data_IF_877421040267
#
_entry.id   IF_877421040267
#
_cell.length_a   1.000
_cell.length_b   1.000
_cell.length_c   1.000
_cell.angle_alpha   90.00
_cell.angle_beta   90.00
_cell.angle_gamma   90.00
#
_symmetry.space_group_name_H-M   'P 1'
#
loop_
_entity.id
_entity.type
_entity.pdbx_description
1 polymer ?
#
# COMPACT_ATOMS: atom_id res chain seq x y z
N UNK A 1 5.81 -17.34 -20.97
CA UNK A 1 5.78 -15.97 -20.10
C UNK A 1 5.28 -16.49 -18.86
N UNK A 2 4.20 -17.54 -18.76
CA UNK A 2 4.35 -17.54 -16.80
C UNK A 2 4.61 -18.47 -15.84
N UNK A 3 5.82 -18.71 -16.37
CA UNK A 3 6.79 -19.50 -15.45
C UNK A 3 7.85 -18.42 -14.89
N UNK A 4 8.21 -17.51 -15.69
CA UNK A 4 8.69 -16.14 -14.55
C UNK A 4 8.26 -15.36 -13.38
N UNK A 5 7.07 -15.38 -13.39
CA UNK A 5 6.09 -14.47 -12.17
C UNK A 5 6.41 -15.74 -11.07
N UNK A 6 6.45 -16.90 -11.61
CA UNK A 6 6.81 -18.19 -10.18
C UNK A 6 7.93 -18.17 -9.56
N UNK A 7 8.99 -17.71 -10.36
CA UNK A 7 10.59 -17.81 -9.71
C UNK A 7 10.50 -16.74 -8.70
N UNK A 8 9.79 -15.44 -8.85
CA UNK A 8 10.24 -14.38 -7.72
C UNK A 8 8.99 -14.14 -6.76
N UNK A 9 8.04 -15.02 -7.23
CA UNK A 9 7.01 -15.60 -5.79
C UNK A 9 7.28 -15.63 -5.13
N UNK A 10 8.44 -16.44 -4.92
CA UNK A 10 8.92 -17.30 -3.85
C UNK A 10 9.35 -16.85 -2.39
N UNK A 11 9.86 -15.28 -2.70
CA UNK A 11 10.32 -14.68 -2.20
C UNK A 11 10.27 -13.25 -1.89
N UNK A 12 9.19 -12.91 -2.23
CA UNK A 12 8.16 -11.71 -1.58
C UNK A 12 7.25 -11.74 -1.23
N UNK A 13 6.70 -10.64 -0.14
CA UNK A 13 5.34 -10.73 0.54
C UNK A 13 4.65 -9.31 -0.06
N UNK A 14 3.43 -9.85 -0.18
CA UNK A 14 2.35 -8.88 -0.01
C UNK A 14 2.94 -7.47 0.60
N UNK A 15 2.47 -6.56 0.53
CA UNK A 15 3.33 -5.18 1.12
C UNK A 15 2.01 -4.95 2.32
N UNK A 16 0.80 -5.06 2.64
CA UNK A 16 0.12 -5.24 3.36
C UNK A 16 -0.31 -6.68 4.66
N UNK A 17 0.58 -7.53 4.36
CA UNK A 17 0.66 -8.75 5.67
C UNK A 17 2.15 -8.46 5.58
N UNK A 18 2.34 -8.31 6.95
CA UNK A 18 1.40 -8.07 8.05
C UNK A 18 0.76 -6.28 8.13
N UNK A 19 -0.30 -5.69 8.11
CA UNK A 19 -1.09 -4.92 8.26
C UNK A 19 0.07 -3.97 8.60
N UNK A 20 -0.49 -2.15 8.55
CA UNK A 20 0.19 -1.59 9.08
C UNK A 20 -0.38 -0.69 10.48
N UNK A 21 0.09 -1.17 11.91
CA UNK A 21 -0.22 -0.79 12.91
C UNK A 21 -0.57 0.76 13.53
N UNK A 22 0.66 1.42 13.03
CA UNK A 22 0.97 2.71 13.59
C UNK A 22 1.21 3.45 11.81
N UNK A 23 0.53 4.91 12.31
CA UNK A 23 0.21 5.72 11.09
C UNK A 23 1.45 5.75 10.44
N UNK A 24 3.02 6.22 11.27
CA UNK A 24 4.32 6.14 10.52
C UNK A 24 4.26 4.90 9.86
N UNK A 25 4.08 3.68 10.15
CA UNK A 25 4.41 2.88 9.56
C UNK A 25 3.64 3.52 7.74
N UNK A 26 2.56 3.27 7.20
CA UNK A 26 1.90 3.80 6.42
C UNK A 26 2.35 4.78 5.81
N UNK A 27 2.98 5.89 6.08
CA UNK A 27 3.54 7.27 6.04
C UNK A 27 5.04 6.86 5.57
N UNK A 28 5.55 6.09 5.93
CA UNK A 28 6.75 5.66 5.25
C UNK A 28 6.67 4.70 4.16
N UNK A 29 5.63 4.13 4.40
CA UNK A 29 5.03 3.30 2.54
C UNK A 29 4.72 3.80 1.69
N UNK A 30 4.09 4.83 1.74
CA UNK A 30 3.45 6.34 0.95
C UNK A 30 4.70 6.92 0.71
N UNK A 31 5.26 7.51 1.63
CA UNK A 31 6.57 7.80 0.95
C UNK A 31 7.89 7.02 -0.15
N UNK A 32 7.92 5.64 0.47
CA UNK A 32 8.18 4.99 -0.99
C UNK A 32 7.79 4.83 -2.26
N UNK A 33 6.31 4.42 -2.09
CA UNK A 33 5.40 4.48 -3.33
C UNK A 33 5.52 5.92 -4.50
N UNK A 34 6.09 7.09 -3.93
CA UNK A 34 5.98 8.18 -4.49
C UNK A 34 7.94 7.98 -5.11
N UNK A 35 8.76 7.01 -4.87
CA UNK A 35 9.76 6.66 -5.63
C UNK A 35 9.54 6.63 -7.12
N UNK A 36 8.22 6.33 -7.36
CA UNK A 36 7.45 6.64 -8.99
C UNK A 36 8.54 8.04 -9.65
N UNK A 37 8.43 8.29 -8.62
CA UNK A 37 9.25 10.04 -9.44
C UNK A 37 10.60 9.83 -9.84
N UNK A 38 11.00 8.36 -9.80
CA UNK A 38 12.59 8.01 -10.45
C UNK A 38 12.59 7.55 -11.66
N UNK A 39 11.14 6.97 -11.51
CA UNK A 39 10.69 6.03 -12.55
C UNK A 39 10.61 7.02 -14.26
N UNK A 40 9.49 8.11 -13.55
CA UNK A 40 8.72 8.67 -14.46
C UNK A 40 9.92 9.74 -14.92
N UNK A 41 10.70 10.46 -13.83
CA UNK A 41 12.58 11.12 -14.26
C UNK A 41 12.98 10.01 -15.77
N UNK A 42 12.35 9.17 -15.54
CA UNK A 42 13.50 8.52 -16.70
C UNK A 42 12.73 7.86 -17.67
N UNK A 43 11.42 8.43 -18.16
CA UNK A 43 10.49 8.42 -19.11
C UNK A 43 10.13 6.68 -19.15
N UNK A 44 10.23 6.34 -18.30
CA UNK A 44 9.59 5.31 -17.80
C UNK A 44 7.60 5.16 -17.23
N UNK A 45 6.71 5.09 -17.58
CA UNK A 45 5.77 4.30 -16.91
C UNK A 45 5.58 2.49 -16.20
N UNK A 46 4.84 2.31 -15.15
CA UNK A 46 5.10 1.60 -14.70
C UNK A 46 3.79 0.85 -15.36
N UNK A 47 2.21 1.56 -15.65
CA UNK A 47 1.33 0.65 -16.51
C UNK A 47 0.38 0.12 -15.46
N UNK A 48 1.04 -0.73 -14.36
CA UNK A 48 0.31 -1.79 -13.20
C UNK A 48 0.43 -1.63 -11.90
N UNK A 49 -0.08 -0.36 -11.31
CA UNK A 49 -0.38 -0.16 -10.16
C UNK A 49 -1.24 -0.79 -9.56
N UNK A 50 -1.06 -1.55 -8.37
CA UNK A 50 -2.22 -1.98 -8.11
C UNK A 50 -2.03 -3.19 -6.48
N UNK A 51 -3.56 -3.22 -5.67
CA UNK A 51 -2.90 -3.94 -4.72
C UNK A 51 -2.11 -5.48 -4.77
N UNK A 52 -2.19 -6.28 -5.64
CA UNK A 52 -1.65 -7.29 -5.82
C UNK A 52 -0.45 -7.23 -6.61
N UNK A 53 -0.16 -6.15 -7.04
CA UNK A 53 1.60 -6.16 -8.01
C UNK A 53 2.36 -5.08 -6.68
N UNK A 54 2.06 -4.76 -5.01
CA UNK A 54 2.64 -3.84 -4.41
C UNK A 54 3.46 -5.15 -3.45
N UNK A 55 4.93 -5.41 -3.73
CA UNK A 55 5.03 -6.53 -2.66
C UNK A 55 6.16 -5.45 -2.03
N UNK A 56 6.73 -6.39 -0.89
CA UNK A 56 8.07 -6.22 -0.06
C UNK A 56 8.94 -6.97 0.24
N UNK A 57 10.11 -7.04 0.27
CA UNK A 57 11.01 -7.56 0.54
C UNK A 57 11.30 -8.30 1.87
N UNK A 58 11.67 -9.34 1.94
CA UNK A 58 12.62 -10.53 3.19
C UNK A 58 12.59 -9.99 4.50
N UNK A 59 12.79 -8.69 4.51
CA UNK A 59 13.29 -7.80 5.89
C UNK A 59 12.74 -8.21 7.43
N UNK A 60 11.15 -8.21 7.05
CA UNK A 60 10.36 -9.07 7.64
C UNK A 60 10.33 -9.81 8.50
N UNK A 61 11.00 -10.98 7.48
CA UNK A 61 10.79 -12.29 7.81
C UNK A 61 12.32 -13.38 7.60
N UNK A 62 12.85 -13.01 8.75
CA UNK A 62 14.45 -13.31 8.55
C UNK A 62 14.29 -15.09 8.36
N UNK A 63 13.18 -15.84 9.30
CA UNK A 63 13.61 -16.92 9.74
C UNK A 63 12.50 -17.44 8.71
N UNK A 64 12.29 -17.52 7.15
CA UNK A 64 11.52 -17.58 6.12
C UNK A 64 9.84 -17.26 6.41
N UNK A 65 9.57 -17.57 5.18
CA UNK A 65 8.47 -16.95 5.36
C UNK A 65 7.12 -17.81 4.49
N UNK A 66 5.10 -18.16 4.23
CA UNK A 66 5.28 -18.78 3.76
C UNK A 66 4.28 -18.42 2.65
N UNK A 67 5.48 -18.48 1.46
CA UNK A 67 4.65 -18.23 -0.01
C UNK A 67 3.46 -18.23 -0.70
N UNK A 68 2.66 -19.64 -0.13
CA UNK A 68 1.03 -19.66 0.38
C UNK A 68 0.63 -18.37 0.31
N UNK A 69 0.88 -17.98 1.12
CA UNK A 69 -0.18 -16.66 1.89
C UNK A 69 -0.61 -15.20 0.95
N UNK A 70 0.49 -15.12 0.12
CA UNK A 70 0.20 -14.41 -1.01
C UNK A 70 -0.85 -14.39 -2.20
N UNK A 71 -1.35 -15.58 -2.18
CA UNK A 71 -2.54 -16.56 -2.86
C UNK A 71 -3.65 -16.83 -2.13
N UNK A 72 -3.59 -16.49 -0.96
CA UNK A 72 -5.22 -17.35 -0.21
C UNK A 72 -5.97 -16.17 -1.19
N UNK A 73 -6.82 -16.25 -1.60
CA UNK A 73 -7.75 -16.40 -2.61
C UNK A 73 -9.14 -17.45 -2.11
N UNK A 74 -8.70 -18.57 -1.53
CA UNK A 74 -9.66 -19.65 -0.88
C UNK A 74 -9.30 -19.77 0.32
N UNK A 75 -10.45 -20.28 1.37
CA UNK A 75 -10.21 -20.66 2.70
C UNK A 75 -9.51 -21.87 3.37
N UNK A 76 -8.13 -21.56 2.88
CA UNK A 76 -7.27 -23.13 3.01
C UNK A 76 -6.71 -22.83 4.00
N UNK A 77 -6.67 -23.57 4.87
CA UNK A 77 -5.75 -24.32 6.16
C UNK A 77 -3.91 -23.93 5.73
N UNK A 78 -3.32 -23.07 5.69
CA UNK A 78 -1.92 -22.77 5.16
C UNK A 78 -1.06 -23.39 6.45
N UNK A 79 -0.12 -23.81 6.29
CA UNK A 79 1.09 -24.06 7.02
C UNK A 79 1.67 -23.13 7.80
N UNK A 80 2.00 -23.27 9.10
CA UNK A 80 2.20 -21.95 10.29
C UNK A 80 3.60 -20.95 9.51
N UNK A 81 3.12 -20.02 9.69
CA UNK A 81 4.37 -19.08 9.16
C UNK A 81 4.80 -18.75 10.29
N UNK A 82 6.41 -18.50 10.33
CA UNK A 82 7.59 -17.76 11.22
C UNK A 82 7.09 -16.74 11.80
N UNK A 83 7.14 -16.59 12.85
CA UNK A 83 6.83 -15.22 13.66
C UNK A 83 8.01 -13.95 12.51
N UNK A 84 7.15 -13.21 12.06
CA UNK A 84 7.59 -11.80 11.42
C UNK A 84 8.89 -10.68 12.14
N UNK A 85 9.10 -10.18 12.58
CA UNK A 85 9.75 -9.22 12.87
C UNK A 85 9.16 -7.68 12.96
N UNK A 86 8.97 -7.17 13.70
CA UNK A 86 8.11 -5.60 14.14
C UNK A 86 8.67 -4.54 12.70
N UNK A 87 7.75 -3.78 11.85
CA UNK A 87 8.61 -2.96 11.07
C UNK A 87 9.65 -1.70 12.42
N UNK A 88 9.52 -1.64 12.98
CA UNK A 88 10.63 -0.99 13.60
C UNK A 88 11.90 -1.68 14.18
N UNK A 89 11.71 -2.78 14.30
CA UNK A 89 13.34 -4.10 14.50
C UNK A 89 14.02 -3.95 13.22
N UNK A 90 13.57 -3.68 11.71
CA UNK A 90 14.13 -3.89 10.93
C UNK A 90 15.38 -3.01 10.58
N UNK A 91 16.26 -2.97 10.85
CA UNK A 91 17.49 -1.97 11.08
C UNK A 91 17.43 -1.13 9.64
N UNK A 92 17.69 -2.39 8.27
CA UNK A 92 18.09 -1.98 6.82
C UNK A 92 17.00 -1.00 6.39
N UNK A 93 15.90 -0.91 6.99
CA UNK A 93 14.54 -0.58 6.39
C UNK A 93 13.58 -1.57 5.55
N UNK A 94 12.39 -1.40 5.23
CA UNK A 94 11.39 -2.58 4.49
C UNK A 94 11.86 -1.86 2.95
N UNK A 95 11.98 -2.58 1.81
CA UNK A 95 11.90 -2.63 0.24
C UNK A 95 10.58 -2.77 0.05
N UNK A 96 9.46 -1.97 -0.36
CA UNK A 96 8.83 -1.87 -1.01
C UNK A 96 8.87 -1.71 -2.26
N UNK A 97 7.91 -2.69 -3.24
CA UNK A 97 8.62 -2.18 -4.90
C UNK A 97 7.05 -2.57 -5.44
N UNK A 98 6.83 -2.00 -6.58
CA UNK A 98 5.91 -2.18 -7.70
C UNK A 98 6.18 -3.81 -8.49
N UNK A 99 5.42 -4.52 -8.41
CA UNK A 99 5.96 -5.96 -9.94
C UNK A 99 5.14 -5.30 -10.99
N UNK A 100 5.87 -6.30 -12.14
CA UNK A 100 5.30 -6.26 -13.54
C UNK A 100 4.03 -7.28 -13.34
N UNK A 101 2.26 -6.28 -12.88
CA UNK A 101 1.31 -7.54 -13.65
C UNK A 101 0.80 -7.36 -14.73
N UNK A 102 -0.39 -7.75 -14.90
CA UNK A 102 -1.45 -8.08 -15.72
C UNK A 102 -2.26 -6.53 -15.97
N UNK A 103 -1.66 -5.77 -16.90
CA UNK A 103 -2.53 -4.36 -16.76
C UNK A 103 -3.72 -4.46 -16.35
N UNK A 104 -4.26 -3.43 -15.15
CA UNK A 104 -5.49 -2.93 -14.25
C UNK A 104 -5.94 -2.13 -16.09
N UNK A 105 -7.27 -2.25 -16.39
CA UNK A 105 -7.35 -1.55 -17.36
C UNK A 105 -8.59 -0.64 -16.84
N UNK A 106 -8.55 0.89 -16.37
CA UNK A 106 -9.47 1.15 -15.89
C UNK A 106 -10.54 1.83 -17.09
N UNK A 107 -11.54 2.57 -16.76
CA UNK A 107 -12.70 3.10 -17.60
C UNK A 107 -12.23 3.97 -18.57
N UNK A 108 -11.38 4.90 -18.05
CA UNK A 108 -11.01 6.11 -18.92
C UNK A 108 -9.48 5.79 -19.59
N UNK A 109 -9.06 4.44 -19.37
CA UNK A 109 -8.84 4.07 -20.58
C UNK A 109 -9.03 3.87 -21.93
N UNK A 110 -10.35 3.55 -21.92
CA UNK A 110 -11.24 3.32 -22.69
C UNK A 110 -11.37 4.06 -23.91
N UNK A 111 -12.17 3.99 -25.19
CA UNK A 111 -12.98 4.48 -25.91
C UNK A 111 -13.98 4.14 -27.22
N UNK A 112 -14.46 4.20 -27.51
CA UNK A 112 -15.69 3.72 -28.29
C UNK A 112 -14.95 3.59 -29.85
N UNK A 113 -14.66 2.83 -30.60
CA UNK A 113 -14.17 2.59 -32.07
C UNK A 113 -14.98 3.29 -33.04
N UNK A 114 -15.39 4.58 -33.45
CA UNK A 114 -16.38 5.23 -34.34
C UNK A 114 -16.94 4.03 -35.49
N UNK A 115 -16.03 3.36 -36.14
CA UNK A 115 -16.42 2.71 -37.05
C UNK A 115 -16.71 1.32 -37.14
N UNK A 116 -16.30 0.76 -35.63
CA UNK A 116 -16.69 -1.04 -35.33
C UNK A 116 -17.91 -0.99 -34.26
N UNK A 117 -17.60 0.32 -33.72
CA UNK A 117 -18.62 0.40 -32.18
C UNK A 117 -17.98 -0.31 -30.72
N UNK A 118 -17.01 -1.20 -31.34
CA UNK A 118 -16.16 -1.84 -30.35
C UNK A 118 -15.47 -0.95 -29.15
N UNK A 119 -15.04 -0.89 -27.76
CA UNK A 119 -14.17 -0.48 -26.94
C UNK A 119 -12.84 -0.71 -26.94
N UNK A 120 -11.79 0.01 -27.52
CA UNK A 120 -10.85 0.17 -27.29
C UNK A 120 -9.86 1.11 -26.67
N UNK A 121 -8.66 0.39 -26.39
CA UNK A 121 -7.75 1.32 -25.57
C UNK A 121 -7.93 2.98 -26.26
N UNK A 122 -7.59 3.80 -25.47
CA UNK A 122 -7.81 5.33 -25.76
C UNK A 122 -6.23 5.53 -25.30
N UNK A 123 -5.95 6.58 -26.35
CA UNK A 123 -4.48 7.67 -26.22
C UNK A 123 -4.81 7.77 -25.13
N UNK A 124 -3.45 7.89 -23.83
CA UNK A 124 -3.87 8.41 -22.71
C UNK A 124 -2.32 8.45 -22.27
N UNK A 125 -2.07 9.95 -21.31
CA UNK A 125 -1.04 10.08 -20.96
C UNK A 125 -0.31 8.90 -19.54
N UNK A 126 0.41 8.09 -20.01
CA UNK A 126 0.83 7.10 -19.02
C UNK A 126 1.30 6.94 -17.50
N UNK A 127 2.09 8.46 -17.72
CA UNK A 127 2.40 8.77 -15.67
C UNK A 127 1.38 9.14 -15.57
N UNK A 128 0.17 9.96 -15.77
CA UNK A 128 -0.99 10.35 -14.87
C UNK A 128 -1.49 9.16 -15.12
N UNK A 129 -1.72 8.19 -15.86
CA UNK A 129 -2.24 7.24 -15.30
C UNK A 129 -1.42 6.15 -14.14
N UNK A 130 -0.14 6.37 -14.10
CA UNK A 130 0.98 6.08 -12.64
C UNK A 130 -0.10 6.33 -11.76
N UNK A 131 -0.16 7.55 -11.35
CA UNK A 131 -0.59 8.81 -10.74
C UNK A 131 -1.99 8.11 -10.30
N UNK A 132 -2.93 8.14 -10.93
CA UNK A 132 -4.01 7.69 -10.78
C UNK A 132 -4.10 6.17 -10.39
N UNK A 133 -3.73 5.43 -10.70
CA UNK A 133 -3.29 4.18 -10.21
C UNK A 133 -2.63 3.75 -8.91
N UNK A 134 -2.03 4.56 -8.78
CA UNK A 134 -1.37 4.79 -7.00
C UNK A 134 -2.09 5.24 -6.28
N UNK A 135 -2.87 6.69 -6.76
CA UNK A 135 -3.92 7.32 -5.86
C UNK A 135 -5.14 6.52 -5.27
N UNK A 136 -5.73 5.50 -6.49
CA UNK A 136 -6.95 4.95 -5.84
C UNK A 136 -6.27 3.91 -5.16
N UNK A 137 -5.36 3.74 -4.66
CA UNK A 137 -4.59 2.05 -4.20
C UNK A 137 -4.69 2.71 -2.73
N UNK A 138 -3.93 4.20 -2.59
CA UNK A 138 -3.23 4.71 -1.72
C UNK A 138 -4.67 4.92 -1.05
N UNK A 139 -5.76 5.76 -1.71
CA UNK A 139 -7.01 6.21 -1.25
C UNK A 139 -7.70 4.60 -0.86
N UNK A 140 -7.46 3.67 -1.59
CA UNK A 140 -8.44 2.57 -1.03
C UNK A 140 -8.02 1.90 0.36
N UNK A 141 -6.35 1.96 0.63
CA UNK A 141 -5.94 1.48 1.86
C UNK A 141 -5.88 2.44 3.10
N UNK A 142 -5.73 3.76 2.78
CA UNK A 142 -5.59 4.66 3.92
C UNK A 142 -6.58 5.44 4.29
N UNK A 143 -7.18 6.40 3.13
CA UNK A 143 -7.80 6.60 3.10
C UNK A 143 -8.87 6.95 4.49
N UNK A 144 -9.42 5.68 4.56
CA UNK A 144 -10.80 6.42 6.20
C UNK A 144 -9.60 6.56 7.36
N UNK A 145 -8.18 6.17 7.64
CA UNK A 145 -7.94 6.27 8.17
C UNK A 145 -6.77 7.02 8.43
N UNK A 146 -6.37 7.47 7.33
CA UNK A 146 -5.43 8.86 7.31
C UNK A 146 -6.16 10.27 6.76
N UNK A 147 -7.27 10.40 7.24
CA UNK A 147 -7.93 11.36 6.29
C UNK A 147 -7.41 13.14 5.95
N UNK A 148 -6.23 13.06 6.91
CA UNK A 148 -5.12 14.45 6.85
C UNK A 148 -4.67 14.41 5.01
N UNK A 149 -4.81 12.63 4.43
CA UNK A 149 -4.06 13.04 3.14
C UNK A 149 -5.22 12.82 2.28
N UNK A 150 -6.34 13.02 2.52
CA UNK A 150 -7.63 13.33 1.76
C UNK A 150 -7.79 14.64 0.59
N UNK A 151 -6.67 15.55 1.05
CA UNK A 151 -6.27 16.72 0.13
C UNK A 151 -5.87 15.85 -1.21
N UNK A 152 -4.72 15.51 -1.29
CA UNK A 152 -3.66 14.59 -1.91
C UNK A 152 -4.49 13.65 -2.87
N UNK A 153 -5.32 12.63 -2.06
CA UNK A 153 -6.50 11.79 -3.22
C UNK A 153 -7.44 12.41 -3.38
N UNK A 154 -7.89 13.25 -3.59
CA UNK A 154 -8.74 14.24 -4.50
C UNK A 154 -8.23 14.63 -5.57
N UNK A 155 -6.97 15.75 -5.29
CA UNK A 155 -6.57 16.29 -6.26
C UNK A 155 -5.72 14.71 -7.64
N UNK A 156 -5.72 13.73 -7.29
CA UNK A 156 -5.42 12.94 -7.92
C UNK A 156 -6.74 12.17 -9.07
N UNK A 157 -7.38 12.26 -8.13
CA UNK A 157 -8.66 11.21 -9.07
C UNK A 157 -9.73 12.53 -9.67
N UNK A 158 -9.95 13.78 -9.37
CA UNK A 158 -11.00 14.04 -9.69
C UNK A 158 -10.85 14.95 -11.25
N UNK A 159 -10.00 15.54 -11.79
CA UNK A 159 -9.83 15.78 -13.08
C UNK A 159 -8.57 15.20 -13.64
N UNK A 160 -8.76 14.40 -14.62
CA UNK A 160 -7.50 13.57 -15.32
C UNK A 160 -6.91 14.66 -15.65
N UNK A 161 -7.32 15.75 -16.39
CA UNK A 161 -6.27 17.08 -17.30
C UNK A 161 -5.43 17.51 -16.04
N UNK A 162 -5.89 17.99 -14.94
CA UNK A 162 -5.13 18.37 -14.04
C UNK A 162 -4.91 17.76 -13.08
N UNK A 163 -4.67 16.32 -13.26
CA UNK A 163 -4.10 15.90 -12.17
C UNK A 163 -2.73 15.57 -12.07
N UNK A 164 -2.43 15.76 -10.65
CA UNK A 164 -0.41 16.35 -10.38
C UNK A 164 0.24 14.95 -10.99
N UNK A 165 1.48 15.74 -11.55
CA UNK A 165 2.79 14.54 -11.81
C UNK A 165 3.25 13.62 -10.48
N UNK A 166 3.95 12.55 -10.32
CA UNK A 166 4.03 11.69 -8.96
C UNK A 166 5.09 13.00 -8.49
N UNK A 167 5.72 13.79 -8.92
CA UNK A 167 6.65 14.90 -8.47
C UNK A 167 5.95 15.88 -7.17
N UNK A 168 4.91 16.64 -8.21
CA UNK A 168 4.16 17.20 -7.14
C UNK A 168 3.01 16.45 -6.16
N UNK A 169 2.90 15.37 -6.26
CA UNK A 169 1.99 14.15 -5.91
C UNK A 169 3.08 14.00 -4.14
N UNK A 170 4.31 13.90 -4.75
CA UNK A 170 5.21 13.48 -3.70
C UNK A 170 5.40 15.01 -3.00
N UNK A 171 5.46 15.91 -3.53
CA UNK A 171 5.63 17.34 -2.69
C UNK A 171 4.49 17.88 -1.68
N UNK A 172 3.06 17.45 -2.02
CA UNK A 172 2.32 17.76 -1.49
C UNK A 172 1.95 16.93 -0.34
N UNK A 173 2.46 15.10 -0.27
CA UNK A 173 2.69 14.25 0.32
C UNK A 173 3.20 14.89 1.48
N UNK A 174 4.59 15.67 1.21
CA UNK A 174 5.44 16.18 2.38
C UNK A 174 4.99 17.05 3.13
N UNK A 175 4.46 17.60 2.29
CA UNK A 175 3.87 18.87 2.62
C UNK A 175 2.75 18.97 3.96
N UNK A 176 2.14 17.76 3.77
CA UNK A 176 0.82 17.53 4.17
C UNK A 176 1.23 16.73 5.40
N UNK A 177 2.19 15.89 5.82
CA UNK A 177 2.73 15.00 6.77
C UNK A 177 4.20 16.05 7.49
N UNK A 178 4.77 17.22 7.40
CA UNK A 178 5.84 17.71 7.82
C UNK A 178 5.24 18.39 9.33
N UNK A 179 4.08 18.40 9.43
CA UNK A 179 4.02 19.18 10.73
C UNK A 179 2.94 17.92 11.84
N UNK A 180 2.93 16.76 11.43
CA UNK A 180 2.37 15.83 12.40
C UNK A 180 3.38 15.37 13.41
N UNK A 181 2.40 15.84 14.30
CA UNK A 181 2.68 15.26 15.83
C UNK A 181 3.29 13.86 16.12
N UNK A 182 4.09 13.47 17.22
CA UNK A 182 4.45 12.87 17.65
C UNK A 182 3.33 11.04 17.78
N UNK A 183 2.29 11.68 18.54
CA UNK A 183 1.39 11.12 19.16
C UNK A 183 0.20 10.83 17.92
N UNK A 184 -0.08 11.66 16.95
CA UNK A 184 -0.61 11.51 15.32
C UNK A 184 0.25 10.20 14.47
N UNK A 185 1.77 10.24 14.71
CA UNK A 185 2.47 9.64 13.99
C UNK A 185 2.30 7.94 14.62
N UNK A 186 2.20 8.07 15.94
CA UNK A 186 1.78 6.83 16.58
C UNK A 186 1.07 6.17 16.95
N UNK A 187 0.10 7.30 16.41
CA UNK A 187 -1.65 6.70 16.18
C UNK A 187 -2.07 5.58 15.92
N UNK A 188 -3.24 4.68 16.18
CA UNK A 188 -3.42 3.61 15.79
C UNK A 188 -4.44 3.45 14.53
N UNK A 189 -3.50 3.57 13.38
CA UNK A 189 -4.27 3.13 12.44
C UNK A 189 -5.20 1.77 12.44
N UNK A 190 -6.62 2.85 12.06
CA UNK A 190 -8.19 2.05 12.05
C UNK A 190 -7.72 1.68 10.38
N UNK A 191 -7.92 0.05 10.46
CA UNK A 191 -8.35 -0.75 9.50
C UNK A 191 -10.16 -0.41 8.75
N UNK A 192 -10.15 -0.29 7.42
CA UNK A 192 -11.42 -0.58 6.86
C UNK A 192 -11.93 -2.00 7.41
N UNK A 193 -12.76 -2.11 8.24
CA UNK A 193 -13.46 -3.39 8.38
C UNK A 193 -15.25 -3.20 8.42
N UNK A 194 -15.50 -2.15 7.91
CA UNK A 194 -17.19 -1.76 7.86
C UNK A 194 -17.84 -2.24 7.33
N UNK A 195 -17.69 -3.91 6.51
CA UNK A 195 -18.83 -4.21 5.94
C UNK A 195 -18.53 -6.15 5.65
N UNK A 196 -19.45 -6.55 6.97
CA UNK A 196 -19.57 -7.93 7.43
C UNK A 196 -20.86 -8.03 8.11
N UNK A 197 -21.70 -8.94 7.90
CA UNK A 197 -22.55 -9.06 8.54
C UNK A 197 -23.49 -9.73 9.63
N UNK A 198 -22.58 -10.83 10.29
CA UNK A 198 -22.34 -11.49 11.03
C UNK A 198 -22.04 -11.95 12.36
N UNK A 199 -22.32 -12.29 13.96
CA UNK A 199 -22.20 -12.55 14.98
C UNK A 199 -20.62 -13.08 15.08
N UNK A 200 -20.91 -14.33 14.18
CA UNK A 200 -19.76 -14.85 14.35
C UNK A 200 -17.84 -14.05 14.37
N UNK A 201 -18.43 -13.13 12.97
CA UNK A 201 -17.43 -12.78 12.53
C UNK A 201 -17.63 -11.33 13.57
N UNK A 202 -18.36 -10.54 14.29
CA UNK A 202 -18.47 -9.28 14.89
C UNK A 202 -17.60 -10.19 16.23
N UNK A 203 -17.24 -11.08 16.88
CA UNK A 203 -16.68 -11.79 18.45
C UNK A 203 -14.83 -11.60 17.34
N UNK A 204 -15.38 -11.97 16.07
CA UNK A 204 -13.92 -12.31 15.24
C UNK A 204 -12.80 -10.90 15.33
N UNK A 205 -14.24 -10.07 15.02
CA UNK A 205 -13.73 -8.14 15.14
C UNK A 205 -13.12 -7.61 15.97
N UNK A 206 -14.26 -7.81 17.34
CA UNK A 206 -13.91 -7.86 18.37
C UNK A 206 -12.60 -8.55 19.02
N UNK A 207 -12.09 -9.25 19.01
CA UNK A 207 -10.90 -9.96 19.29
C UNK A 207 -10.23 -9.72 18.47
N UNK A 208 -10.08 -9.39 16.89
CA UNK A 208 -8.96 -8.49 15.92
C UNK A 208 -8.57 -7.11 16.54
N UNK A 209 -9.62 -6.41 17.06
CA UNK A 209 -9.72 -4.95 17.39
C UNK A 209 -8.47 -5.46 18.83
N UNK A 210 -9.20 -6.15 19.88
CA UNK A 210 -8.45 -6.14 21.71
C UNK A 210 -6.79 -6.28 20.88
N UNK A 211 -6.93 -7.28 20.08
CA UNK A 211 -5.23 -7.92 19.74
C UNK A 211 -4.67 -6.77 18.57
N UNK A 212 -5.61 -5.58 17.68
CA UNK A 212 -4.86 -4.79 17.48
C UNK A 212 -4.78 -3.54 18.30
N UNK A 213 -5.21 -3.79 19.46
CA UNK A 213 -5.01 -2.40 19.93
C UNK A 213 -3.83 -2.72 21.10
N UNK A 214 -3.76 -3.91 21.62
CA UNK A 214 -2.87 -4.72 22.33
C UNK A 214 -1.69 -4.35 21.43
N UNK A 215 -1.42 -4.52 19.93
CA UNK A 215 -0.12 -4.49 19.31
C UNK A 215 0.12 -3.49 19.59
N UNK A 216 -0.70 -2.15 18.70
CA UNK A 216 -0.43 -0.97 18.83
C UNK A 216 0.04 -0.55 20.46
N UNK A 217 -0.27 -0.55 21.52
CA UNK A 217 0.05 -0.37 22.42
C UNK A 217 1.53 -0.60 22.49
N UNK A 218 1.92 -2.22 22.61
CA UNK A 218 3.02 -2.44 22.21
C UNK A 218 4.05 -2.19 21.71
N UNK A 219 3.86 -1.43 20.44
CA UNK A 219 4.36 -1.01 19.74
C UNK A 219 4.93 0.71 20.41
N UNK A 220 4.08 1.13 20.54
CA UNK A 220 4.23 2.88 20.74
C UNK A 220 5.43 2.82 21.94
N UNK A 221 4.79 1.41 22.97
CA UNK A 221 6.21 1.96 24.16
C UNK A 221 7.49 1.72 23.39
N UNK A 222 7.61 0.34 22.83
CA UNK A 222 8.60 0.09 21.81
C UNK A 222 8.85 0.79 21.70
N UNK A 223 8.45 2.18 20.20
CA UNK A 223 8.67 3.10 19.48
C UNK A 223 9.60 4.03 20.80
N UNK A 224 8.30 4.48 21.74
CA UNK A 224 9.18 5.56 23.08
C UNK A 224 10.41 4.51 23.64
N UNK A 225 10.90 3.71 23.54
CA UNK A 225 11.75 3.45 24.14
C UNK A 225 13.41 3.35 23.21
N UNK A 226 12.93 2.43 22.05
CA UNK A 226 14.02 2.73 21.25
C UNK A 226 14.12 4.27 20.99
N UNK A 227 13.71 5.14 21.00
CA UNK A 227 13.60 6.21 20.58
C UNK A 227 13.66 7.58 22.17
N UNK A 228 14.54 6.47 22.87
CA UNK A 228 15.06 7.68 23.81
C UNK A 228 16.51 8.14 23.36
N UNK A 229 16.46 8.78 22.29
CA UNK A 229 18.05 9.76 22.17
C UNK A 229 17.46 10.49 20.30
N UNK A 230 16.67 9.78 19.09
CA UNK A 230 16.64 10.02 18.15
C UNK A 230 15.06 10.93 17.63
N UNK A 231 15.16 11.82 16.89
CA UNK A 231 13.80 12.17 16.54
C UNK A 231 13.74 11.12 15.14
N UNK A 232 12.19 11.21 14.69
CA UNK A 232 11.43 10.30 13.52
C UNK A 232 11.83 11.49 12.49
#
# INVERSE_FOLDING_TARGET
MMMALFWFSKWQRDAFIPPFPLVVEGLTFIRQMFELVFLHGRNVAHRDIRWGDVMMDRSLYPNGMNPLINFIFFDMVLPSEPKHLDRIDVHRGILWFINDGAPTILPEFHTIDEETGETVLALHDSFKADVLQLGILLHFVFGKSMKFLEPLFFSIVEDPDQRPSARECSAMFEKLIHNLSRGRLLGMRRGNYEEYSCLERVMDQIMRNIKGRADHLRLVVKAIVLNRGRSF
#
